data_IF_053589080193
#
_entry.id   IF_053589080193
#
_cell.length_a   1.000
_cell.length_b   1.000
_cell.length_c   1.000
_cell.angle_alpha   90.00
_cell.angle_beta   90.00
_cell.angle_gamma   90.00
#
_symmetry.space_group_name_H-M   'P 1'
#
loop_
_entity.id
_entity.type
_entity.pdbx_description
1 polymer ?
#
# COMPACT_ATOMS: atom_id res chain seq x y z
N UNK A 1 3.70 10.45 19.49
CA UNK A 1 2.34 10.37 19.48
C UNK A 1 1.94 8.78 19.82
N UNK A 2 1.10 8.23 20.95
CA UNK A 2 0.64 6.93 20.86
C UNK A 2 0.27 6.20 19.72
N UNK A 3 0.04 5.44 19.30
CA UNK A 3 -0.86 4.76 18.47
C UNK A 3 -2.35 4.46 18.96
N UNK A 4 -3.08 4.34 18.11
CA UNK A 4 -4.63 4.83 18.65
C UNK A 4 -5.39 4.27 17.48
N UNK A 5 -6.09 3.03 17.50
CA UNK A 5 -6.98 2.26 16.46
C UNK A 5 -8.24 2.84 16.76
N UNK A 6 -8.80 3.46 15.94
CA UNK A 6 -10.36 4.14 15.49
C UNK A 6 -10.46 3.54 14.23
N UNK A 7 -12.22 2.90 14.38
CA UNK A 7 -12.47 2.38 13.06
C UNK A 7 -13.24 3.56 11.93
N UNK A 8 -12.26 3.48 10.70
CA UNK A 8 -13.01 3.79 9.78
C UNK A 8 -14.08 3.76 9.27
N UNK A 9 -15.22 4.82 8.81
CA UNK A 9 -16.54 4.52 8.50
C UNK A 9 -16.25 4.32 7.28
N UNK A 10 -15.71 4.51 6.16
CA UNK A 10 -15.42 4.31 5.15
C UNK A 10 -15.30 2.33 4.80
N UNK A 11 -14.46 2.06 5.70
CA UNK A 11 -14.41 0.05 5.65
C UNK A 11 -15.73 -0.40 6.26
N UNK A 12 -16.32 0.05 7.11
CA UNK A 12 -17.98 0.16 7.38
C UNK A 12 -18.89 -0.31 6.40
N UNK A 13 -18.90 0.49 5.06
CA UNK A 13 -20.00 0.99 4.23
C UNK A 13 -20.77 1.88 5.04
N UNK A 14 -20.58 2.64 5.58
CA UNK A 14 -21.00 3.37 6.93
C UNK A 14 -21.22 4.91 6.38
N UNK A 15 -21.87 4.66 5.03
CA UNK A 15 -22.29 5.94 4.09
C UNK A 15 -23.21 6.27 3.38
N UNK A 16 -24.29 6.79 2.28
CA UNK A 16 -25.00 6.44 1.62
C UNK A 16 -23.91 5.99 0.57
N UNK A 17 -24.34 5.81 -0.87
CA UNK A 17 -23.65 5.96 -2.13
C UNK A 17 -23.10 7.21 -2.48
N UNK A 18 -23.94 8.37 -2.40
CA UNK A 18 -23.20 9.53 -2.92
C UNK A 18 -21.81 10.20 -1.75
N UNK A 19 -22.16 9.88 -0.50
CA UNK A 19 -20.81 10.11 0.63
C UNK A 19 -19.73 8.80 0.14
N UNK A 20 -19.82 7.87 -0.25
CA UNK A 20 -19.13 6.63 -0.42
C UNK A 20 -18.12 7.26 -1.83
N UNK A 21 -18.99 7.68 -3.09
CA UNK A 21 -17.97 7.81 -3.94
C UNK A 21 -17.51 9.25 -3.93
N UNK A 22 -18.08 10.24 -2.86
CA UNK A 22 -17.52 11.46 -2.64
C UNK A 22 -16.07 11.10 -2.01
N UNK A 23 -16.38 10.10 -1.09
CA UNK A 23 -14.78 10.04 -0.14
C UNK A 23 -14.29 9.20 -1.28
N UNK A 24 -14.30 8.04 -1.96
CA UNK A 24 -13.41 7.74 -3.09
C UNK A 24 -12.42 8.83 -4.00
N UNK A 25 -13.53 9.87 -4.13
CA UNK A 25 -12.89 10.70 -5.02
C UNK A 25 -12.24 11.55 -4.09
N UNK A 26 -12.28 12.15 -2.90
CA UNK A 26 -11.44 12.61 -1.77
C UNK A 26 -9.85 11.97 -2.02
N UNK A 27 -9.96 10.38 -1.77
CA UNK A 27 -8.94 9.65 -1.58
C UNK A 27 -8.23 9.49 -2.77
N UNK A 28 -8.54 9.47 -4.24
CA UNK A 28 -8.13 9.81 -5.41
C UNK A 28 -7.03 11.13 -5.17
N UNK A 29 -7.78 12.01 -4.96
CA UNK A 29 -6.86 13.41 -5.02
C UNK A 29 -5.72 13.30 -3.72
N UNK A 30 -6.13 12.89 -2.69
CA UNK A 30 -4.82 12.80 -1.82
C UNK A 30 -3.55 11.84 -2.71
N UNK A 31 -4.53 10.88 -2.85
CA UNK A 31 -3.36 9.77 -3.30
C UNK A 31 -2.36 10.41 -4.86
N UNK A 32 -2.98 11.03 -5.60
CA UNK A 32 -2.37 11.98 -6.35
C UNK A 32 -1.32 13.09 -5.92
N UNK A 33 -1.71 14.00 -5.19
CA UNK A 33 -1.56 15.13 -4.52
C UNK A 33 -0.29 15.06 -3.48
N UNK A 34 -0.87 13.92 -2.85
CA UNK A 34 0.42 13.62 -1.35
C UNK A 34 1.22 12.91 -1.34
N UNK A 35 1.84 12.03 -2.73
CA UNK A 35 2.57 11.31 -2.94
C UNK A 35 2.18 9.98 -2.81
N UNK A 36 0.64 9.43 -2.70
CA UNK A 36 0.65 8.07 -2.82
C UNK A 36 1.17 7.58 -3.98
N UNK A 37 0.76 7.87 -5.31
CA UNK A 37 0.63 7.05 -6.56
C UNK A 37 2.49 7.22 -6.58
N UNK A 38 3.24 8.57 -6.68
CA UNK A 38 4.64 8.48 -6.74
C UNK A 38 5.54 7.61 -5.94
N UNK A 39 4.95 7.50 -4.66
CA UNK A 39 5.53 6.41 -3.86
C UNK A 39 5.81 5.08 -3.77
N UNK A 40 4.91 4.62 -4.49
CA UNK A 40 4.39 3.43 -5.15
C UNK A 40 5.26 3.51 -6.22
N UNK A 41 5.19 4.39 -7.42
CA UNK A 41 5.87 4.32 -8.46
C UNK A 41 7.56 4.10 -8.29
N UNK A 42 8.26 4.70 -7.19
CA UNK A 42 9.54 4.84 -7.02
C UNK A 42 9.89 3.65 -6.35
N UNK A 43 8.75 3.25 -5.55
CA UNK A 43 9.53 1.09 -4.89
C UNK A 43 9.70 0.51 -6.43
N UNK A 44 8.26 0.70 -6.87
CA UNK A 44 8.65 -0.58 -8.07
C UNK A 44 9.65 -0.04 -8.95
N UNK A 45 10.19 1.08 -9.67
CA UNK A 45 11.02 1.35 -10.20
C UNK A 45 12.35 1.01 -9.59
N UNK A 46 12.69 1.26 -8.29
CA UNK A 46 13.55 0.85 -7.39
C UNK A 46 13.69 -0.99 -7.54
N UNK A 47 13.04 -1.93 -7.50
CA UNK A 47 12.66 -3.14 -7.43
C UNK A 47 12.92 -3.59 -9.01
N UNK A 48 12.34 -3.22 -9.94
CA UNK A 48 12.83 -3.41 -11.40
C UNK A 48 14.47 -3.25 -11.86
N UNK A 49 15.12 -1.75 -11.32
CA UNK A 49 16.02 -1.79 -11.54
C UNK A 49 17.08 -2.94 -11.08
N UNK A 50 16.52 -3.06 -9.77
CA UNK A 50 17.69 -3.90 -8.88
C UNK A 50 17.45 -5.26 -9.52
N UNK A 51 16.93 -5.84 -9.54
CA UNK A 51 16.54 -7.42 -10.28
C UNK A 51 16.46 -6.77 -12.05
N UNK A 52 17.15 -5.87 -12.74
CA UNK A 52 17.55 -5.66 -14.25
C UNK A 52 15.83 -6.13 -15.27
N UNK A 53 14.88 -6.14 -14.32
CA UNK A 53 13.50 -6.15 -15.29
C UNK A 53 12.78 -4.79 -15.42
N UNK A 54 12.15 -4.97 -17.17
CA UNK A 54 11.30 -3.75 -17.75
C UNK A 54 9.83 -4.63 -17.78
N UNK A 55 9.40 -5.83 -17.08
CA UNK A 55 8.20 -6.50 -16.73
C UNK A 55 8.04 -7.02 -15.66
N UNK A 56 6.79 -6.48 -14.74
CA UNK A 56 6.67 -6.93 -13.39
C UNK A 56 5.32 -7.12 -13.28
N UNK A 57 4.77 -8.39 -12.59
CA UNK A 57 3.43 -9.07 -12.62
C UNK A 57 3.52 -8.22 -10.69
N UNK A 58 2.40 -7.79 -10.45
CA UNK A 58 1.75 -7.04 -9.11
C UNK A 58 0.73 -7.55 -8.75
N UNK A 59 0.52 -7.96 -7.16
CA UNK A 59 -0.46 -8.33 -6.87
C UNK A 59 -0.62 -7.38 -5.63
N UNK A 60 -1.70 -6.21 -5.86
CA UNK A 60 -2.39 -5.29 -4.71
C UNK A 60 -3.41 -5.80 -3.89
N UNK A 61 -3.18 -5.76 -2.46
CA UNK A 61 -3.95 -6.10 -1.93
C UNK A 61 -4.73 -5.00 -0.99
N UNK A 62 -5.58 -5.21 -0.56
CA UNK A 62 -6.70 -4.07 -0.10
C UNK A 62 -6.94 -3.11 -1.30
N UNK A 63 -6.92 -3.28 -2.34
CA UNK A 63 -6.83 -2.25 -3.98
C UNK A 63 -7.63 -1.30 -3.87
N UNK A 64 -9.22 -1.35 -3.09
CA UNK A 64 -10.16 -1.20 -3.08
C UNK A 64 -10.65 -0.30 -4.34
N UNK A 65 -10.83 0.96 -4.88
CA UNK A 65 -10.96 1.51 -5.93
C UNK A 65 -9.68 1.00 -7.27
N UNK A 66 -8.78 0.19 -6.81
CA UNK A 66 -7.87 0.06 -7.99
C UNK A 66 -7.20 1.31 -8.30
N UNK A 67 -7.09 2.84 -7.90
CA UNK A 67 -6.43 3.79 -8.46
C UNK A 67 -4.96 3.66 -8.10
N UNK A 68 -4.46 3.50 -7.40
CA UNK A 68 -3.11 3.63 -6.89
C UNK A 68 -2.11 2.64 -7.87
N UNK A 69 -2.25 1.46 -8.14
CA UNK A 69 -1.55 0.30 -8.64
C UNK A 69 -1.74 0.76 -10.09
N UNK A 70 -3.36 1.61 -10.70
CA UNK A 70 -3.67 1.70 -11.94
C UNK A 70 -2.99 2.84 -12.17
N UNK A 71 -2.75 3.95 -11.51
CA UNK A 71 -1.73 5.46 -12.11
C UNK A 71 -1.03 4.49 -11.95
N UNK A 72 -0.15 4.22 -11.37
CA UNK A 72 1.69 3.93 -11.44
C UNK A 72 1.92 2.69 -12.45
N UNK A 73 0.61 2.42 -12.87
CA UNK A 73 0.97 1.21 -14.18
C UNK A 73 1.43 2.37 -15.53
N UNK A 74 0.25 3.58 -15.54
CA UNK A 74 0.38 4.16 -16.56
C UNK A 74 1.88 4.82 -16.43
N UNK A 75 1.87 5.79 -15.26
CA UNK A 75 3.47 6.44 -14.75
C UNK A 75 4.42 5.59 -15.23
N UNK A 76 4.72 4.05 -14.68
CA UNK A 76 5.54 3.41 -15.53
C UNK A 76 5.95 2.56 -16.47
N UNK A 77 4.52 2.72 -17.57
CA UNK A 77 4.65 2.56 -19.00
C UNK A 77 5.39 3.30 -19.68
N UNK A 78 5.39 4.85 -18.94
CA UNK A 78 5.44 5.62 -19.63
C UNK A 78 7.39 5.91 -19.84
N UNK A 79 7.76 4.99 -18.36
CA UNK A 79 9.18 5.14 -18.16
C UNK A 79 9.35 3.76 -19.12
N UNK A 80 8.96 3.11 -19.74
CA UNK A 80 9.71 1.64 -20.35
C UNK A 80 9.36 0.53 -19.27
N UNK A 81 8.90 0.27 -18.23
CA UNK A 81 8.51 -0.82 -17.44
C UNK A 81 6.78 -0.84 -17.14
N UNK A 82 6.44 -2.21 -17.79
CA UNK A 82 5.62 -2.64 -18.28
C UNK A 82 4.81 -3.72 -16.43
N UNK A 83 3.71 -2.90 -16.54
CA UNK A 83 3.25 -3.71 -15.01
C UNK A 83 1.79 -4.57 -15.16
N UNK A 84 2.12 -5.51 -14.78
CA UNK A 84 0.80 -6.57 -14.77
C UNK A 84 -0.33 -6.11 -13.72
N UNK A 85 -1.11 -5.76 -13.05
CA UNK A 85 -1.79 -5.82 -12.32
C UNK A 85 -2.87 -6.32 -11.74
N UNK A 86 -3.03 -6.96 -10.81
CA UNK A 86 -3.87 -8.01 -10.24
C UNK A 86 -4.36 -7.17 -8.74
N UNK A 87 -6.04 -6.65 -8.58
CA UNK A 87 -6.36 -6.69 -7.55
C UNK A 87 -6.77 -7.69 -6.70
N UNK A 88 -6.64 -7.01 -5.53
CA UNK A 88 -7.07 -8.15 -4.44
C UNK A 88 -7.78 -7.47 -3.29
N UNK A 89 -9.49 -7.61 -3.18
CA UNK A 89 -9.86 -7.11 -2.24
C UNK A 89 -10.57 -8.04 -0.98
N UNK A 90 -11.09 -7.47 0.00
CA UNK A 90 -12.54 -8.59 1.01
C UNK A 90 -13.71 -7.73 -0.12
N UNK A 91 -13.98 -6.72 -0.07
CA UNK A 91 -15.01 -6.22 -0.87
C UNK A 91 -15.29 -6.18 -2.22
N UNK A 92 -15.97 -7.47 -2.65
CA UNK A 92 -16.20 -7.15 -4.34
C UNK A 92 -16.65 -5.62 -4.91
N UNK A 93 -17.76 -4.95 -4.06
CA UNK A 93 -18.11 -4.21 -4.47
C UNK A 93 -17.26 -2.99 -4.43
N UNK A 94 -16.03 -3.18 -4.05
CA UNK A 94 -14.58 -2.08 -3.91
C UNK A 94 -13.97 -2.08 -5.12
N UNK A 95 -13.72 -3.39 -5.83
CA UNK A 95 -13.06 -3.58 -7.04
C UNK A 95 -13.60 -3.04 -8.46
N UNK A 96 -12.89 -2.02 -8.65
CA UNK A 96 -13.35 -1.31 -9.90
C UNK A 96 -13.29 -2.77 -11.21
N UNK A 97 -13.76 -1.89 -12.45
CA UNK A 97 -14.13 -3.06 -13.17
C UNK A 97 -13.33 -3.53 -14.46
N UNK A 98 -11.59 -2.98 -13.98
CA UNK A 98 -10.69 -2.96 -15.23
C UNK A 98 -9.71 -4.16 -15.49
N UNK A 99 -9.77 -4.55 -14.33
CA UNK A 99 -8.32 -5.32 -14.14
C UNK A 99 -8.83 -6.62 -13.52
N UNK A 100 -7.97 -7.80 -13.63
CA UNK A 100 -7.79 -8.77 -13.21
C UNK A 100 -8.22 -8.38 -11.93
N UNK A 101 -9.66 -8.94 -10.94
CA UNK A 101 -9.71 -8.96 -9.41
C UNK A 101 -10.37 -9.90 -8.52
N UNK A 102 -10.07 -10.11 -7.81
CA UNK A 102 -10.30 -11.22 -6.89
C UNK A 102 -10.60 -11.08 -5.39
N UNK A 103 -11.61 -12.01 -4.68
CA UNK A 103 -11.82 -11.71 -3.66
C UNK A 103 -11.17 -12.41 -2.35
N UNK A 104 -10.25 -11.53 -1.73
CA UNK A 104 -9.59 -12.65 -0.63
C UNK A 104 -9.30 -12.01 0.48
N UNK A 105 -9.06 -12.71 1.05
CA UNK A 105 -8.16 -11.97 3.07
C UNK A 105 -6.37 -11.50 2.92
N UNK A 106 -6.18 -10.64 2.92
CA UNK A 106 -5.04 -10.12 3.15
C UNK A 106 -4.05 -10.94 3.82
N UNK A 107 -4.73 -11.67 4.83
CA UNK A 107 -3.64 -12.63 5.52
C UNK A 107 -3.65 -14.17 5.48
N UNK A 108 -3.85 -14.08 4.37
CA UNK A 108 -4.64 -15.66 3.69
C UNK A 108 -4.64 -15.80 2.24
N UNK A 109 -3.67 -15.25 1.67
CA UNK A 109 -4.13 -14.79 0.24
C UNK A 109 -3.95 -16.04 -0.70
N UNK A 110 -5.08 -16.02 -1.51
CA UNK A 110 -5.88 -17.15 -2.37
C UNK A 110 -4.51 -17.33 -3.27
N UNK A 111 -3.22 -17.70 -3.36
CA UNK A 111 -2.78 -17.83 -4.98
C UNK A 111 -1.85 -18.53 -4.05
N UNK A 112 -0.96 -19.43 -4.74
CA UNK A 112 0.58 -20.32 -4.84
C UNK A 112 1.47 -19.27 -5.17
N UNK A 113 2.41 -19.89 -4.35
CA UNK A 113 3.98 -19.38 -3.64
C UNK A 113 4.55 -18.86 -5.41
N UNK A 114 5.20 -17.91 -5.19
CA UNK A 114 5.73 -17.11 -5.92
C UNK A 114 4.49 -17.04 -7.53
N UNK A 115 3.59 -16.40 -6.90
CA UNK A 115 2.52 -16.01 -8.11
C UNK A 115 2.93 -15.10 -8.81
N UNK A 116 3.11 -13.99 -8.05
CA UNK A 116 3.48 -12.99 -8.65
C UNK A 116 4.93 -12.04 -8.60
N UNK A 117 5.78 -11.37 -9.01
CA UNK A 117 6.71 -10.33 -8.66
C UNK A 117 6.71 -10.00 -7.37
N UNK A 118 5.58 -9.15 -7.41
CA UNK A 118 5.74 -8.18 -6.35
C UNK A 118 4.23 -8.38 -5.95
N UNK A 119 4.17 -8.66 -4.44
CA UNK A 119 3.14 -8.25 -3.89
C UNK A 119 3.07 -6.70 -2.85
N UNK A 120 2.02 -5.84 -3.28
CA UNK A 120 2.11 -4.39 -2.68
C UNK A 120 0.85 -4.33 -1.99
N UNK A 121 0.61 -3.31 -1.21
CA UNK A 121 -0.92 -2.52 -0.63
C UNK A 121 -0.38 -1.13 -0.29
N UNK A 122 -1.19 -0.18 -0.37
CA UNK A 122 -1.27 0.97 -0.44
C UNK A 122 -2.60 1.29 0.68
N UNK A 123 -1.90 2.44 1.45
CA UNK A 123 -2.98 2.74 2.67
C UNK A 123 -4.02 1.90 3.55
N UNK A 124 -2.94 0.72 3.66
CA UNK A 124 -3.97 -0.77 4.03
C UNK A 124 -2.68 -1.13 5.46
N UNK A 125 -1.73 -0.83 5.90
CA UNK A 125 -1.19 -1.76 6.78
C UNK A 125 -1.72 -1.15 8.13
N UNK A 126 -1.69 0.11 8.65
CA UNK A 126 -2.14 0.87 9.44
C UNK A 126 -3.80 0.20 10.05
N UNK A 127 -4.56 -0.26 9.22
CA UNK A 127 -6.03 -1.04 9.52
C UNK A 127 -5.23 -2.14 10.32
N UNK A 128 -4.38 -2.82 10.50
CA UNK A 128 -4.44 -3.55 10.98
C UNK A 128 -3.47 -3.48 12.26
N UNK A 129 -3.40 -5.01 13.32
CA UNK A 129 -2.98 -4.73 14.61
C UNK A 129 -0.77 -5.11 13.72
N UNK A 130 0.04 -5.27 14.85
CA UNK A 130 1.10 -5.39 14.74
C UNK A 130 1.57 -7.42 14.16
N UNK A 131 0.44 -7.97 14.61
CA UNK A 131 0.90 -9.19 14.25
C UNK A 131 0.26 -9.68 13.06
N UNK A 132 -0.71 -9.07 12.60
CA UNK A 132 -1.37 -8.87 10.85
C UNK A 132 -0.66 -8.52 10.32
N UNK A 133 -0.06 -7.10 10.27
CA UNK A 133 1.15 -7.22 9.44
C UNK A 133 2.43 -7.93 9.87
N UNK A 134 2.77 -8.60 10.90
CA UNK A 134 3.38 -9.84 10.89
C UNK A 134 2.84 -10.76 9.26
N UNK A 135 2.14 -11.49 9.62
CA UNK A 135 1.06 -12.20 9.18
C UNK A 135 1.20 -11.85 7.31
N UNK A 136 0.84 -10.74 7.15
CA UNK A 136 0.57 -10.11 5.91
C UNK A 136 1.96 -10.20 5.16
N UNK A 137 3.05 -9.63 5.88
CA UNK A 137 4.66 -9.78 5.51
C UNK A 137 4.75 -11.44 4.72
N UNK A 138 4.88 -12.17 5.77
CA UNK A 138 4.66 -13.62 5.78
C UNK A 138 3.87 -14.48 4.30
N UNK A 139 3.16 -13.90 4.41
CA UNK A 139 2.01 -14.01 3.05
C UNK A 139 1.96 -13.52 1.79
N UNK A 140 3.00 -12.12 1.93
CA UNK A 140 3.32 -11.37 1.03
C UNK A 140 4.87 -12.01 0.36
N UNK A 141 5.21 -12.67 1.23
CA UNK A 141 6.71 -13.46 0.87
C UNK A 141 6.24 -14.49 0.29
N UNK A 142 5.54 -15.29 1.09
CA UNK A 142 5.03 -16.42 0.23
C UNK A 142 4.75 -16.52 -1.23
N UNK A 143 3.65 -15.50 -1.34
CA UNK A 143 2.97 -15.54 -3.06
C UNK A 143 4.35 -14.36 -3.30
N UNK A 144 5.25 -13.58 -3.42
CA UNK A 144 5.57 -12.72 -4.31
C UNK A 144 7.08 -14.05 -4.39
N UNK A 145 7.86 -13.42 -5.74
CA UNK A 145 8.87 -13.92 -6.06
C UNK A 145 10.07 -13.00 -5.62
N UNK A 146 10.15 -12.17 -5.77
CA UNK A 146 10.73 -10.49 -5.35
C UNK A 146 10.57 -9.80 -4.03
N UNK A 147 9.75 -9.18 -4.33
CA UNK A 147 9.61 -8.14 -2.95
C UNK A 147 7.87 -7.60 -2.67
N UNK A 148 8.17 -7.47 -0.83
CA UNK A 148 6.37 -7.27 -0.39
C UNK A 148 7.01 -5.58 -0.47
N UNK A 149 5.76 -4.67 -0.69
CA UNK A 149 5.92 -2.96 -0.88
C UNK A 149 5.04 -2.65 -0.56
N UNK A 150 5.03 -1.83 0.89
CA UNK A 150 4.01 -1.24 1.93
C UNK A 150 4.08 0.12 1.54
N UNK A 151 3.20 0.95 1.36
CA UNK A 151 2.92 1.94 0.66
C UNK A 151 1.90 2.78 1.77
N UNK A 152 2.61 3.26 2.97
CA UNK A 152 1.34 3.92 4.23
C UNK A 152 1.81 4.94 4.39
N UNK A 153 0.86 5.81 5.26
CA UNK A 153 1.09 7.44 5.80
C UNK A 153 2.03 6.71 7.59
N UNK A 154 2.85 8.07 7.81
CA UNK A 154 3.56 7.97 9.14
C UNK A 154 2.98 8.09 10.16
N UNK A 155 2.80 7.69 11.31
CA UNK A 155 2.26 8.57 12.15
C UNK A 155 3.13 9.71 13.19
N UNK A 156 2.64 10.59 12.66
CA UNK A 156 3.55 12.22 12.98
C UNK A 156 2.34 13.23 13.55
N UNK A 157 3.07 14.38 14.54
CA UNK A 157 2.12 15.09 15.00
C UNK A 157 1.76 16.48 14.33
N UNK A 158 3.09 16.81 13.59
CA UNK A 158 2.51 17.83 12.51
C UNK A 158 1.91 16.81 11.15
N UNK A 159 1.92 15.90 10.68
CA UNK A 159 0.87 15.10 10.30
C UNK A 159 -0.46 15.36 10.50
N UNK A 160 -1.18 15.01 11.95
CA UNK A 160 -2.09 15.09 12.54
C UNK A 160 -2.30 16.83 11.97
N UNK A 161 -1.76 17.22 12.38
CA UNK A 161 -2.03 19.14 12.59
C UNK A 161 -2.65 19.19 11.46
N UNK A 162 -1.58 19.06 10.14
CA UNK A 162 -2.22 19.63 8.87
C UNK A 162 -2.95 18.77 8.45
N UNK A 163 -3.44 17.50 8.63
CA UNK A 163 -4.99 16.92 7.83
C UNK A 163 -5.87 17.57 8.92
N UNK A 164 -5.65 18.41 10.72
CA UNK A 164 -7.01 18.97 10.79
C UNK A 164 -7.09 20.27 10.30
N UNK A 165 -5.96 20.83 9.49
CA UNK A 165 -5.78 22.24 8.95
C UNK A 165 -6.65 21.83 7.68
N UNK A 166 -6.53 20.66 6.85
CA UNK A 166 -7.01 20.50 5.98
C UNK A 166 -8.36 20.01 5.47
N UNK A 167 -9.07 19.68 7.15
CA UNK A 167 -10.30 18.86 6.76
C UNK A 167 -11.42 19.95 5.68
N UNK A 168 -11.54 21.20 6.16
CA UNK A 168 -12.74 21.81 5.24
C UNK A 168 -12.41 21.44 3.71
N UNK A 169 -11.32 20.82 3.25
CA UNK A 169 -10.81 20.89 1.99
C UNK A 169 -11.49 18.99 1.12
N UNK A 170 -12.13 18.64 2.19
CA UNK A 170 -12.77 17.16 2.12
C UNK A 170 -13.96 17.35 1.86
N UNK A 171 -14.69 16.61 0.68
CA UNK A 171 -16.49 16.76 0.05
C UNK A 171 -16.63 16.05 1.25
N UNK A 172 -16.17 14.83 1.40
CA UNK A 172 -17.03 13.88 2.11
C UNK A 172 -17.01 13.78 3.63
N UNK A 173 -17.83 13.95 4.41
CA UNK A 173 -18.29 13.38 5.70
C UNK A 173 -17.35 12.05 6.57
N UNK A 174 -17.18 11.42 5.64
CA UNK A 174 -16.46 10.05 5.92
C UNK A 174 -14.88 10.44 6.40
N UNK A 175 -14.47 11.22 4.90
CA UNK A 175 -12.91 11.37 5.22
C UNK A 175 -12.53 12.54 5.80
N UNK A 176 -13.64 13.67 6.51
CA UNK A 176 -13.48 14.13 7.68
C UNK A 176 -12.64 13.26 9.02
N UNK A 177 -13.87 12.47 9.14
CA UNK A 177 -13.75 11.92 10.25
C UNK A 177 -12.62 10.86 9.98
N UNK A 178 -12.57 10.02 9.06
CA UNK A 178 -11.29 9.01 8.66
C UNK A 178 -9.84 9.63 8.36
N UNK A 179 -8.80 10.53 8.22
CA UNK A 179 -8.47 10.77 7.99
C UNK A 179 -7.34 10.98 9.20
N UNK A 180 -7.82 11.81 10.04
CA UNK A 180 -7.74 12.08 11.53
C UNK A 180 -7.14 10.30 11.91
N UNK A 181 -8.51 9.51 11.95
CA UNK A 181 -8.00 8.09 12.29
C UNK A 181 -7.18 7.74 11.64
N UNK A 182 -6.74 7.35 10.58
CA UNK A 182 -5.91 6.77 9.63
C UNK A 182 -4.74 7.00 9.92
N UNK A 183 -4.31 8.95 10.59
CA UNK A 183 -2.94 9.16 10.92
C UNK A 183 -2.35 8.71 12.09
N UNK A 184 -3.67 8.76 13.12
CA UNK A 184 -3.70 8.50 14.61
C UNK A 184 -3.34 6.65 14.78
N UNK A 185 -3.98 6.05 14.34
CA UNK A 185 -3.33 4.35 13.54
C UNK A 185 -2.20 3.75 12.72
N UNK A 186 -1.73 4.85 11.69
CA UNK A 186 -0.49 4.67 11.10
C UNK A 186 0.79 4.19 12.17
N UNK A 187 1.76 3.55 11.78
CA UNK A 187 2.70 3.23 12.20
C UNK A 187 3.91 4.15 11.95
N UNK A 188 4.42 4.05 12.93
CA UNK A 188 6.23 4.92 12.45
C UNK A 188 7.42 4.14 11.74
N UNK A 189 8.21 4.19 11.03
CA UNK A 189 9.24 4.19 10.49
C UNK A 189 9.68 2.57 11.15
N UNK A 190 9.92 3.28 12.62
CA UNK A 190 10.48 1.86 13.73
C UNK A 190 9.80 0.76 14.42
N UNK A 191 8.37 1.19 14.03
CA UNK A 191 7.33 0.08 14.82
C UNK A 191 7.54 -0.98 13.18
N UNK A 192 7.13 -0.08 12.03
CA UNK A 192 7.36 -0.92 11.00
C UNK A 192 8.21 -1.61 10.90
N UNK A 193 9.71 -1.14 10.81
CA UNK A 193 10.78 -2.29 10.90
C UNK A 193 10.69 -3.24 11.88
N UNK A 194 10.27 -3.27 13.53
CA UNK A 194 10.26 -3.86 14.18
C UNK A 194 9.61 -5.39 13.76
N UNK A 195 7.81 -4.93 13.30
CA UNK A 195 7.87 -5.45 12.91
C UNK A 195 7.78 -6.37 11.64
N UNK A 196 8.73 -5.78 10.80
CA UNK A 196 9.29 -6.42 9.49
C UNK A 196 10.23 -7.33 9.76
N UNK A 197 11.31 -6.98 11.07
CA UNK A 197 12.41 -7.78 11.33
C UNK A 197 11.64 -8.96 12.26
N UNK A 198 10.40 -8.80 13.22
CA UNK A 198 9.84 -10.26 13.58
C UNK A 198 9.07 -11.08 12.33
N UNK A 199 9.28 -10.20 11.12
CA UNK A 199 8.22 -11.41 10.29
C UNK A 199 9.04 -11.81 9.19
N UNK A 200 10.58 -11.74 9.32
CA UNK A 200 11.68 -11.92 8.05
C UNK A 200 12.90 -11.68 8.55
N UNK A 201 13.60 -12.70 8.63
CA UNK A 201 15.41 -12.22 8.43
C UNK A 201 15.47 -11.17 7.24
N UNK A 202 14.99 -11.39 6.19
CA UNK A 202 15.12 -10.86 4.59
C UNK A 202 15.89 -9.44 4.53
N UNK A 203 15.91 -9.10 3.62
CA UNK A 203 16.61 -8.12 3.91
C UNK A 203 15.39 -6.78 3.50
N UNK A 204 15.24 -5.78 3.98
CA UNK A 204 14.14 -4.78 3.94
C UNK A 204 14.75 -3.36 4.39
N UNK A 205 13.88 -2.47 3.30
CA UNK A 205 14.14 -0.97 3.42
C UNK A 205 13.16 -0.21 3.62
N UNK A 206 12.92 0.52 5.09
CA UNK A 206 11.95 1.76 4.92
C UNK A 206 12.32 2.85 5.05
N UNK A 207 12.00 3.61 3.99
CA UNK A 207 12.00 5.15 4.21
C UNK A 207 10.87 5.94 4.19
N UNK A 208 11.41 7.20 4.37
CA UNK A 208 10.13 8.03 4.21
C UNK A 208 10.17 8.64 2.67
N UNK A 209 8.95 9.05 2.61
CA UNK A 209 8.88 9.55 1.12
C UNK A 209 8.34 11.13 1.32
N UNK A 210 7.61 11.52 0.38
CA UNK A 210 6.97 13.43 0.44
C UNK A 210 5.89 12.74 1.22
N UNK A 211 5.94 14.39 2.04
CA UNK A 211 4.64 14.23 2.92
C UNK A 211 4.05 13.62 3.83
N UNK A 212 4.55 12.91 4.81
CA UNK A 212 4.62 11.47 5.77
C UNK A 212 4.54 10.20 5.32
N UNK A 213 4.60 9.89 4.10
CA UNK A 213 4.73 8.42 3.37
C UNK A 213 5.89 7.93 4.38
N UNK A 214 5.25 6.36 4.40
CA UNK A 214 6.20 5.26 4.56
C UNK A 214 5.96 4.62 3.07
N UNK A 215 7.54 4.48 2.76
CA UNK A 215 7.52 3.05 1.87
C UNK A 215 8.27 1.65 2.88
N UNK A 216 7.59 0.40 2.73
CA UNK A 216 8.43 -0.59 3.05
C UNK A 216 8.65 -1.39 1.70
N UNK A 217 10.07 -1.88 1.38
CA UNK A 217 10.54 -2.50 0.65
C UNK A 217 11.02 -3.95 1.59
N UNK A 218 10.49 -5.23 1.23
CA UNK A 218 10.63 -6.30 2.26
C UNK A 218 10.98 -7.58 0.88
N UNK A 219 12.51 -7.58 0.58
CA UNK A 219 13.45 -8.31 -0.01
C UNK A 219 12.72 -10.10 0.25
N UNK A 220 12.71 -10.97 -1.17
CA UNK A 220 12.90 -12.12 -0.29
C UNK A 220 13.73 -13.06 -0.43
N UNK A 221 14.36 -14.05 0.72
CA UNK A 221 15.26 -14.36 0.53
C UNK A 221 15.73 -15.27 -0.78
N UNK A 222 16.83 -15.31 -1.38
CA UNK A 222 17.43 -15.82 -2.27
C UNK A 222 17.54 -14.96 -3.89
N UNK A 223 17.23 -14.34 -3.79
CA UNK A 223 17.25 -13.46 -5.36
C UNK A 223 17.87 -11.96 -5.38
N UNK A 224 18.79 -12.01 -4.42
CA UNK A 224 20.46 -10.99 -4.55
C UNK A 224 20.79 -11.77 -5.74
N UNK A 225 20.73 -11.81 -7.22
CA UNK A 225 21.27 -11.89 -8.10
C UNK A 225 22.65 -11.49 -7.81
N UNK A 226 24.30 -12.01 -7.71
CA UNK A 226 25.37 -11.11 -7.83
C UNK A 226 25.65 -10.51 -9.07
N UNK A 227 25.62 -9.36 -8.84
CA UNK A 227 26.30 -8.32 -9.84
C UNK A 227 27.02 -9.43 -10.98
N UNK A 228 27.08 -9.90 -11.68
CA UNK A 228 28.09 -10.12 -12.67
C UNK A 228 28.96 -8.86 -12.99
N UNK A 229 29.93 -9.05 -12.51
CA UNK A 229 31.22 -8.85 -12.77
C UNK A 229 31.45 -9.25 -14.06
N UNK A 230 31.43 -7.68 -15.06
CA UNK A 230 31.62 -7.97 -16.12
C UNK A 230 33.57 -6.92 -16.06
#
# INVERSE_FOLDING_TARGET
>A
MKRVHTPELLDTDSGTPSEISDSIADLRRINRWFGGVMTTVEMIRRVAREINSSSLSILEVAAGSGYVPQMAQQHLRILGLHLQVTSLDRARSHLGGGHRAVAGDALALPFRENSFDLVSCSLFAHHLNPEEVVQFVKEGLRVCRVAVLINDLVRDRLHLLLVYAGLPLYRSRLNRHDAPASVRQAYTTDEMRAMVTKATTARAEIRRHYLFRMGATVWKDGKTSPVREL
#
